data_IF_122600469324
#
_entry.id   IF_122600469324
#
_cell.length_a   1.000
_cell.length_b   1.000
_cell.length_c   1.000
_cell.angle_alpha   90.00
_cell.angle_beta   90.00
_cell.angle_gamma   90.00
#
_symmetry.space_group_name_H-M   'P 1'
#
loop_
_entity.id
_entity.type
_entity.pdbx_description
1 polymer ?
#
# COMPACT_ATOMS: atom_id res chain seq x y z
N UNK A 1 -18.51 2.93 -14.43
CA UNK A 1 -18.21 3.69 -13.02
C UNK A 1 -19.46 3.88 -12.24
N UNK A 2 -18.95 3.83 -10.88
CA UNK A 2 -20.18 3.49 -9.68
C UNK A 2 -20.92 4.99 -9.31
N UNK A 3 -21.98 5.17 -9.30
CA UNK A 3 -22.44 6.78 -9.40
C UNK A 3 -21.65 7.65 -8.35
N UNK A 4 -22.03 6.74 -7.22
CA UNK A 4 -20.75 7.32 -6.11
C UNK A 4 -19.30 7.62 -6.64
N UNK A 5 -18.61 7.31 -7.44
CA UNK A 5 -17.32 7.68 -8.27
C UNK A 5 -17.04 8.97 -8.59
N UNK A 6 -18.28 9.39 -9.26
CA UNK A 6 -18.81 11.04 -9.41
C UNK A 6 -19.10 11.71 -8.77
N UNK A 7 -19.26 11.29 -7.28
CA UNK A 7 -19.31 12.59 -5.90
C UNK A 7 -18.28 12.65 -5.52
N UNK A 8 -17.40 11.77 -5.32
CA UNK A 8 -16.48 11.89 -4.18
C UNK A 8 -15.13 13.04 -4.80
N UNK A 9 -14.99 14.17 -5.68
CA UNK A 9 -14.48 15.17 -5.51
C UNK A 9 -15.28 16.38 -4.61
N UNK A 10 -16.38 16.40 -4.26
CA UNK A 10 -17.52 17.23 -3.95
C UNK A 10 -17.90 16.57 -2.36
N UNK A 11 -17.05 15.94 -1.75
CA UNK A 11 -17.26 15.13 -0.18
C UNK A 11 -16.18 15.88 0.40
N UNK A 12 -16.71 16.31 1.30
CA UNK A 12 -15.61 16.10 2.26
C UNK A 12 -14.90 15.17 2.95
N UNK A 13 -13.76 15.53 4.22
CA UNK A 13 -12.78 14.48 4.45
C UNK A 13 -13.90 13.90 5.46
N UNK A 14 -14.66 13.91 6.47
CA UNK A 14 -15.92 13.14 7.20
C UNK A 14 -16.20 12.13 6.21
N UNK A 15 -17.34 12.55 5.65
CA UNK A 15 -18.10 11.56 4.50
C UNK A 15 -17.30 10.63 3.46
N UNK A 16 -15.82 10.99 3.49
CA UNK A 16 -15.32 10.17 2.33
C UNK A 16 -14.81 9.18 3.83
N UNK A 17 -13.89 9.48 4.87
CA UNK A 17 -13.67 8.18 5.83
C UNK A 17 -14.97 7.56 6.26
N UNK A 18 -16.33 7.93 6.50
CA UNK A 18 -17.36 7.42 6.23
C UNK A 18 -17.78 6.50 5.47
N UNK A 19 -17.32 6.19 3.87
CA UNK A 19 -17.77 5.38 2.75
C UNK A 19 -16.71 4.67 3.04
N UNK A 20 -15.74 4.88 3.60
CA UNK A 20 -14.47 3.94 3.78
C UNK A 20 -14.33 2.43 4.73
N UNK A 21 -14.91 3.47 5.70
CA UNK A 21 -15.66 2.55 7.06
C UNK A 21 -16.68 1.65 6.48
N UNK A 22 -17.69 1.92 5.87
CA UNK A 22 -18.73 1.29 5.01
C UNK A 22 -18.16 0.23 4.53
N UNK A 23 -17.76 0.53 3.20
CA UNK A 23 -16.68 -0.32 2.64
C UNK A 23 -15.83 -0.95 3.08
N UNK A 24 -14.52 -0.81 4.14
CA UNK A 24 -14.46 -2.09 5.32
C UNK A 24 -15.32 -3.23 6.37
N UNK A 25 -16.62 -2.30 6.46
CA UNK A 25 -17.26 -2.92 6.91
C UNK A 25 -18.06 -4.21 6.47
N UNK A 26 -18.16 -4.43 4.90
CA UNK A 26 -18.32 -5.07 3.94
C UNK A 26 -20.27 -4.54 3.50
N UNK A 27 -20.19 -3.42 4.11
CA UNK A 27 -21.57 -2.70 3.61
C UNK A 27 -21.94 -2.17 2.26
N UNK A 28 -20.26 -2.58 1.76
CA UNK A 28 -20.66 -1.58 0.07
C UNK A 28 -19.69 -2.60 -0.76
N UNK A 29 -20.30 -3.91 -0.57
CA UNK A 29 -19.34 -4.34 -1.56
C UNK A 29 -18.77 -4.69 -2.91
N UNK A 30 -19.53 -4.09 -3.96
CA UNK A 30 -19.39 -3.65 -5.14
C UNK A 30 -18.00 -2.37 -5.47
N UNK A 31 -17.73 -1.54 -4.32
CA UNK A 31 -17.15 -0.51 -4.27
C UNK A 31 -15.33 -0.59 -4.08
N UNK A 32 -14.84 -0.19 -4.87
CA UNK A 32 -13.36 -0.44 -4.66
C UNK A 32 -13.08 0.75 -4.10
N UNK A 33 -12.02 0.23 -2.76
CA UNK A 33 -11.45 1.24 -2.55
C UNK A 33 -10.37 2.31 -2.73
N UNK A 34 -9.98 1.77 -3.85
CA UNK A 34 -8.85 2.30 -5.16
C UNK A 34 -9.63 3.89 -5.72
N UNK A 35 -10.76 3.93 -5.34
CA UNK A 35 -11.28 5.17 -6.35
C UNK A 35 -11.18 6.08 -5.05
N UNK A 36 -11.16 5.88 -3.96
CA UNK A 36 -11.27 7.35 -2.66
C UNK A 36 -9.95 7.92 -2.58
N UNK A 37 -8.55 7.04 -2.81
CA UNK A 37 -7.61 7.55 -2.70
C UNK A 37 -7.09 9.12 -3.22
N UNK A 38 -7.51 9.34 -4.33
CA UNK A 38 -7.20 10.52 -4.78
C UNK A 38 -7.81 11.52 -4.04
N UNK A 39 -8.89 11.22 -2.98
CA UNK A 39 -9.99 12.59 -2.51
C UNK A 39 -9.48 12.50 -0.79
N UNK A 40 -9.08 10.99 -0.42
CA UNK A 40 -9.06 10.67 1.04
C UNK A 40 -7.95 11.64 1.63
N UNK A 41 -8.00 12.32 2.67
CA UNK A 41 -7.12 12.66 3.52
C UNK A 41 -5.71 11.58 3.83
N UNK A 42 -4.86 12.01 4.50
CA UNK A 42 -3.82 11.16 5.26
C UNK A 42 -4.82 10.36 6.44
N UNK A 43 -5.30 11.13 7.13
CA UNK A 43 -5.73 9.64 8.49
C UNK A 43 -6.44 9.02 7.67
N UNK A 44 -7.54 9.37 6.50
CA UNK A 44 -8.15 8.37 6.08
C UNK A 44 -7.38 7.11 5.18
N UNK A 45 -6.27 7.46 4.72
CA UNK A 45 -5.86 6.82 3.97
C UNK A 45 -4.58 6.06 4.76
N UNK A 46 -4.30 6.15 5.62
CA UNK A 46 -3.48 5.30 6.76
C UNK A 46 -4.09 4.03 7.70
N UNK A 47 -6.11 5.31 7.22
CA UNK A 47 -7.04 3.67 8.28
C UNK A 47 -7.34 2.78 6.98
N UNK A 48 -7.04 3.19 5.84
CA UNK A 48 -7.01 2.15 4.96
C UNK A 48 -5.97 1.20 4.78
N UNK A 49 -4.47 1.94 4.73
CA UNK A 49 -3.50 1.37 5.07
C UNK A 49 -3.48 -0.13 5.66
N UNK A 50 -3.61 0.44 6.92
CA UNK A 50 -3.66 0.05 8.22
C UNK A 50 -4.41 -1.66 8.19
N UNK A 51 -5.53 -1.24 7.64
CA UNK A 51 -6.76 -2.40 7.88
C UNK A 51 -6.13 -3.61 6.31
N UNK A 52 -5.27 -3.15 5.42
CA UNK A 52 -4.68 -4.23 4.64
C UNK A 52 -3.55 -4.78 5.16
N UNK A 53 -2.68 -3.98 6.08
CA UNK A 53 -1.63 -4.73 7.09
C UNK A 53 -2.05 -5.65 7.93
N UNK A 54 -2.95 -5.01 8.56
CA UNK A 54 -3.73 -5.98 9.27
C UNK A 54 -4.75 -7.55 8.76
N UNK A 55 -4.98 -7.32 7.49
CA UNK A 55 -6.27 -8.57 6.94
C UNK A 55 -4.87 -9.28 6.05
N UNK A 56 -3.63 -9.14 5.98
CA UNK A 56 -2.01 -9.26 5.32
C UNK A 56 -2.14 -9.40 3.55
N UNK A 57 -3.01 -7.79 3.48
CA UNK A 57 -3.08 -7.64 1.99
C UNK A 57 -1.79 -7.37 1.59
N UNK A 58 -1.13 -7.60 0.95
CA UNK A 58 0.20 -6.79 0.54
C UNK A 58 0.33 -6.59 -0.50
N UNK A 59 -0.39 -7.23 -1.83
CA UNK A 59 -1.22 -6.60 -3.01
C UNK A 59 -1.93 -5.25 -3.09
N UNK A 60 -2.52 -4.77 -1.78
CA UNK A 60 -3.46 -4.27 -1.49
C UNK A 60 -2.81 -2.59 -0.94
N UNK A 61 -2.10 -2.98 -0.37
CA UNK A 61 -0.91 -2.45 0.41
C UNK A 61 -0.42 -1.50 -0.54
N UNK A 62 0.29 -2.07 -1.48
CA UNK A 62 1.25 -1.76 -2.45
C UNK A 62 0.12 -0.62 -3.46
N UNK A 63 -1.23 -0.50 -3.49
CA UNK A 63 -1.89 0.06 -4.18
C UNK A 63 -2.09 1.51 -3.69
N UNK A 64 -1.77 1.78 -2.24
CA UNK A 64 -1.53 2.90 -1.66
C UNK A 64 -0.86 3.86 -1.36
N UNK A 65 0.54 2.84 -1.86
CA UNK A 65 1.94 3.50 -1.52
C UNK A 65 1.88 4.96 -2.50
N UNK A 66 1.85 5.23 -3.27
CA UNK A 66 1.34 6.43 -4.11
C UNK A 66 0.52 7.99 -3.14
N UNK A 67 0.00 8.06 -2.44
CA UNK A 67 -0.79 8.60 -1.94
C UNK A 67 -0.42 8.72 -0.54
N UNK A 68 0.27 7.60 0.42
CA UNK A 68 0.66 7.83 1.62
C UNK A 68 1.99 8.80 1.93
N UNK A 69 2.20 9.44 3.09
CA UNK A 69 3.09 10.40 3.73
C UNK A 69 4.34 9.12 3.58
N UNK A 70 5.57 9.63 3.77
CA UNK A 70 7.12 8.92 3.75
C UNK A 70 7.07 8.35 5.04
N UNK A 71 6.53 8.97 6.26
CA UNK A 71 6.83 8.24 7.38
C UNK A 71 5.85 6.93 7.50
N UNK A 72 4.52 7.01 6.85
CA UNK A 72 3.85 5.57 6.85
C UNK A 72 4.61 4.79 6.04
N UNK A 73 4.78 5.09 4.57
CA UNK A 73 5.95 4.52 3.89
C UNK A 73 7.31 3.90 4.35
N UNK A 74 7.79 4.26 5.42
CA UNK A 74 9.03 3.97 6.13
C UNK A 74 8.53 3.15 7.03
N UNK A 75 7.33 2.91 7.72
CA UNK A 75 6.90 2.05 8.60
C UNK A 75 6.66 1.13 8.13
N UNK A 76 5.81 0.75 6.51
CA UNK A 76 5.73 -0.63 5.78
C UNK A 76 6.94 -0.93 5.53
N UNK A 77 7.68 -0.39 5.28
CA UNK A 77 9.04 -0.88 4.64
C UNK A 77 9.71 -1.78 6.28
N UNK A 78 9.88 -1.26 7.28
CA UNK A 78 9.98 -1.81 8.10
C UNK A 78 9.23 -3.08 8.99
N UNK A 79 8.21 -2.77 8.56
CA UNK A 79 7.13 -4.61 8.97
C UNK A 79 7.37 -5.40 7.72
N UNK A 80 8.11 -4.70 6.66
CA UNK A 80 8.24 -5.49 5.31
C UNK A 80 9.63 -6.69 5.50
N UNK A 81 10.34 -5.73 5.93
CA UNK A 81 12.08 -6.05 6.29
C UNK A 81 12.00 -6.92 7.49
N UNK A 82 11.01 -6.54 8.66
CA UNK A 82 11.05 -7.62 9.76
C UNK A 82 10.13 -8.55 9.28
N UNK A 83 9.56 -9.25 8.14
CA UNK A 83 9.19 -10.20 7.18
C UNK A 83 7.59 -9.92 8.40
N UNK A 84 6.66 -9.36 8.56
CA UNK A 84 5.69 -8.94 9.33
C UNK A 84 4.55 -9.16 8.27
N UNK A 85 4.76 -8.61 7.36
CA UNK A 85 3.49 -8.58 5.56
C UNK A 85 4.19 -10.06 4.68
N UNK A 86 3.42 -10.55 4.77
CA UNK A 86 3.67 -11.84 3.97
C UNK A 86 3.54 -11.26 2.45
N UNK A 87 4.39 -11.78 1.56
CA UNK A 87 4.45 -11.59 0.51
C UNK A 87 4.13 -9.92 -0.16
N UNK A 88 4.43 -8.99 0.84
CA UNK A 88 5.24 -7.20 0.55
C UNK A 88 6.81 -7.81 0.68
N UNK A 89 7.03 -7.47 -0.89
CA UNK A 89 8.39 -7.33 -1.25
C UNK A 89 9.24 -5.86 -0.72
N UNK A 90 10.14 -5.52 -0.18
CA UNK A 90 10.47 -4.04 0.12
C UNK A 90 11.24 -3.43 -0.70
N UNK A 91 11.57 -4.34 -1.53
CA UNK A 91 12.24 -3.52 -2.92
C UNK A 91 11.01 -2.42 -3.67
N UNK A 92 9.96 -3.17 -3.49
CA UNK A 92 8.72 -2.51 -4.53
C UNK A 92 8.64 -1.24 -3.76
N UNK A 93 8.98 -1.06 -2.31
CA UNK A 93 8.80 0.49 -2.07
C UNK A 93 9.98 1.48 -3.03
N UNK A 94 10.89 0.77 -3.29
CA UNK A 94 12.10 1.97 -3.03
C UNK A 94 12.55 2.88 -4.13
N UNK A 95 11.29 3.27 -4.78
CA UNK A 95 10.56 4.43 -5.96
C UNK A 95 10.03 5.27 -5.09
N UNK A 96 9.53 5.02 -3.59
CA UNK A 96 9.10 6.16 -2.58
C UNK A 96 9.59 5.94 -2.12
N UNK A 97 10.91 5.84 -1.05
CA UNK A 97 12.01 5.48 -0.45
C UNK A 97 12.98 7.18 -0.49
N UNK A 98 13.04 7.40 0.66
CA UNK A 98 14.15 8.17 0.93
C UNK A 98 15.19 8.10 0.67
N UNK A 99 16.89 8.51 0.36
CA UNK A 99 17.99 8.43 -0.41
C UNK A 99 18.80 7.50 0.86
N UNK A 100 18.40 8.05 2.23
CA UNK A 100 18.76 7.35 3.28
C UNK A 100 18.45 5.45 3.93
N UNK A 101 16.96 5.85 3.92
CA UNK A 101 16.78 4.11 3.54
C UNK A 101 16.97 3.31 2.34
N UNK A 102 17.10 4.19 0.95
CA UNK A 102 18.14 2.94 0.23
C UNK A 102 18.98 2.59 0.22
N UNK A 103 20.18 3.18 0.85
CA UNK A 103 21.22 3.29 1.22
C UNK A 103 21.33 2.12 2.53
N UNK A 104 20.37 2.03 3.28
CA UNK A 104 20.22 1.03 4.36
C UNK A 104 19.88 -0.55 3.58
N UNK A 105 18.66 -0.36 2.96
CA UNK A 105 19.01 -1.73 1.70
C UNK A 105 19.92 -1.87 1.22
N UNK A 106 20.67 -1.07 0.63
CA UNK A 106 21.34 -1.78 -0.08
C UNK A 106 22.62 -2.27 0.66
N UNK A 107 23.01 -1.82 1.73
CA UNK A 107 24.17 -2.43 2.68
C UNK A 107 23.25 -3.92 3.22
N UNK A 108 22.29 -3.82 3.67
CA UNK A 108 21.79 -5.46 3.85
C UNK A 108 21.78 -6.57 2.91
N UNK A 109 21.67 -5.65 1.89
CA UNK A 109 21.81 -6.93 0.29
C UNK A 109 23.12 -7.29 0.30
N UNK A 110 24.63 -6.18 0.56
CA UNK A 110 25.74 -6.53 0.48
C UNK A 110 26.03 -7.83 1.71
N UNK A 111 25.37 -7.64 3.45
CA UNK A 111 25.43 -8.66 3.94
C UNK A 111 25.12 -9.65 4.03
N UNK A 112 24.29 -9.69 3.11
CA UNK A 112 23.13 -10.87 2.84
C UNK A 112 23.97 -12.12 1.80
N UNK A 113 24.89 -11.17 1.06
CA UNK A 113 25.05 -11.33 -0.55
C UNK A 113 24.23 -11.93 -1.33
N UNK A 114 22.99 -10.96 -1.05
CA UNK A 114 21.73 -11.21 -1.73
C UNK A 114 21.47 -10.14 -3.42
N UNK A 115 22.27 -11.18 -4.26
CA UNK A 115 22.69 -10.00 -5.21
C UNK A 115 21.44 -10.78 -6.47
N UNK A 116 20.70 -11.72 -6.16
CA UNK A 116 19.61 -12.60 -7.20
C UNK A 116 18.77 -11.82 -7.85
N UNK A 117 19.13 -11.34 -8.93
CA UNK A 117 17.47 -11.53 -9.43
C UNK A 117 16.42 -12.32 -9.17
N UNK A 118 15.56 -12.07 -8.52
CA UNK A 118 14.35 -12.89 -8.92
C UNK A 118 13.77 -12.61 -9.78
N UNK A 119 14.35 -12.24 -10.76
CA UNK A 119 13.64 -12.47 -12.20
C UNK A 119 13.59 -14.18 -12.69
N UNK A 120 13.02 -15.15 -12.44
CA UNK A 120 12.12 -15.77 -12.53
C UNK A 120 10.88 -16.07 -12.85
N UNK A 121 10.69 -14.96 -14.22
CA UNK A 121 9.32 -14.87 -14.91
C UNK A 121 8.87 -16.23 -14.84
N UNK A 122 7.62 -16.18 -14.89
CA UNK A 122 7.16 -17.35 -14.96
C UNK A 122 6.89 -17.60 -16.40
N UNK A 123 7.67 -18.20 -16.94
CA UNK A 123 7.76 -18.89 -18.07
C UNK A 123 7.67 -20.21 -17.46
N UNK A 124 6.61 -20.28 -17.32
CA UNK A 124 5.30 -22.04 -16.99
C UNK A 124 4.03 -21.67 -17.93
N UNK A 125 4.30 -21.74 -19.42
CA UNK A 125 3.75 -22.48 -20.25
C UNK A 125 2.16 -22.25 -20.20
N UNK A 126 1.91 -22.26 -21.90
CA UNK A 126 0.77 -22.64 -22.79
C UNK A 126 -1.07 -22.01 -21.97
#
# INVERSE_FOLDING_TARGET
MSKISTLLPFLDDEEIKDLVEKALKGDLNNMKLTMVYPFADQETMNMIVDHFIKEGQAKKIMTTVPFLEKAKINEIYELAHSKKIEGLREEMLMPFLGKNKIKELFKNMLDKNDFSSDDEDDDDEE
#
